data_IF_565077997186
#
_entry.id   IF_565077997186
#
_cell.length_a   1.000
_cell.length_b   1.000
_cell.length_c   1.000
_cell.angle_alpha   90.00
_cell.angle_beta   90.00
_cell.angle_gamma   90.00
#
_symmetry.space_group_name_H-M   'P 1'
#
loop_
_entity.id
_entity.type
_entity.pdbx_description
1 polymer ?
#
# COMPACT_ATOMS: atom_id res chain seq x y z
N UNK A 1 -13.35 -0.01 15.51
CA UNK A 1 -13.16 1.12 16.67
C UNK A 1 -12.00 1.53 15.85
N UNK A 2 -11.44 3.04 15.18
CA UNK A 2 -10.12 3.21 14.87
C UNK A 2 -9.36 3.20 16.24
N UNK A 3 -8.21 3.13 15.58
CA UNK A 3 -6.84 2.79 16.27
C UNK A 3 -6.25 4.48 16.48
N UNK A 4 -5.62 4.71 17.55
CA UNK A 4 -4.50 5.21 17.26
C UNK A 4 -2.98 5.11 16.72
N UNK A 5 -2.21 6.12 16.87
CA UNK A 5 -0.89 5.72 15.81
C UNK A 5 -0.34 4.88 17.47
N UNK A 6 -0.10 4.98 18.60
CA UNK A 6 0.12 3.92 19.44
C UNK A 6 -0.76 2.46 19.25
N UNK A 7 -2.54 2.45 19.44
CA UNK A 7 -2.70 1.45 19.30
C UNK A 7 -2.19 0.63 17.76
N UNK A 8 -1.81 1.61 17.09
CA UNK A 8 -1.25 0.78 15.41
C UNK A 8 0.06 0.21 15.77
N UNK A 9 0.64 0.74 16.83
CA UNK A 9 2.38 0.41 17.03
C UNK A 9 1.96 -0.99 18.28
N UNK A 10 1.20 -0.97 19.16
CA UNK A 10 0.71 -2.21 20.00
C UNK A 10 0.48 -3.22 19.13
N UNK A 11 -0.35 -3.12 18.38
CA UNK A 11 -1.06 -3.90 17.64
C UNK A 11 -0.29 -4.79 16.59
N UNK A 12 0.96 -4.06 15.90
CA UNK A 12 2.53 -4.49 15.10
C UNK A 12 2.53 -5.63 16.61
N UNK A 13 2.86 -5.52 17.66
CA UNK A 13 3.57 -6.23 18.75
C UNK A 13 2.88 -7.84 18.58
N UNK A 14 1.83 -7.94 18.38
CA UNK A 14 0.99 -9.50 18.09
C UNK A 14 1.52 -9.81 17.07
N UNK A 15 2.24 -9.24 16.13
CA UNK A 15 2.64 -9.58 14.69
C UNK A 15 4.49 -10.08 14.81
N UNK A 16 4.58 -11.39 14.51
CA UNK A 16 6.06 -12.08 14.51
C UNK A 16 6.52 -12.58 13.25
N UNK A 17 6.39 -11.37 12.22
CA UNK A 17 7.18 -11.43 11.13
C UNK A 17 8.58 -11.58 10.84
N UNK A 18 9.38 -12.71 10.28
CA UNK A 18 10.47 -13.03 9.96
C UNK A 18 11.15 -11.75 8.88
N UNK A 19 11.89 -11.22 9.39
CA UNK A 19 12.20 -10.24 8.64
C UNK A 19 13.81 -9.86 9.08
N UNK A 20 14.68 -9.57 7.43
CA UNK A 20 15.62 -9.14 7.60
C UNK A 20 15.88 -7.71 7.02
N UNK A 21 17.22 -7.20 8.35
CA UNK A 21 17.51 -5.69 7.03
C UNK A 21 18.82 -6.12 7.16
N UNK A 22 19.45 -5.35 6.17
CA UNK A 22 21.07 -5.51 5.96
C UNK A 22 21.71 -6.95 6.49
N UNK A 23 20.93 -8.14 6.33
CA UNK A 23 21.34 -9.16 6.91
C UNK A 23 21.28 -9.31 8.23
N UNK A 24 20.72 -8.52 8.85
CA UNK A 24 20.09 -9.12 10.78
C UNK A 24 18.66 -9.06 10.51
N UNK A 25 18.62 -10.60 11.71
CA UNK A 25 17.30 -10.72 11.87
C UNK A 25 16.77 -9.64 12.59
N UNK A 26 15.15 -9.34 12.59
CA UNK A 26 14.56 -8.80 13.26
C UNK A 26 13.55 -8.67 14.22
N UNK A 27 14.00 -8.76 15.82
CA UNK A 27 12.81 -9.19 17.02
C UNK A 27 11.82 -8.74 17.21
N UNK A 28 11.48 -7.13 16.47
CA UNK A 28 10.28 -6.30 16.58
C UNK A 28 10.52 -5.52 15.45
N UNK A 29 9.89 -5.31 15.30
CA UNK A 29 9.61 -4.12 14.12
C UNK A 29 9.09 -3.36 14.21
N UNK A 30 8.68 -3.03 15.69
CA UNK A 30 7.99 -1.88 16.10
C UNK A 30 9.26 -0.99 17.26
N UNK A 31 10.49 -2.04 17.70
CA UNK A 31 11.45 -1.42 17.91
C UNK A 31 13.06 -1.19 17.69
N UNK A 32 12.65 -1.92 16.24
CA UNK A 32 13.51 -2.04 15.50
C UNK A 32 14.20 -0.39 14.51
N UNK A 33 15.37 0.17 15.02
CA UNK A 33 15.61 1.94 14.94
C UNK A 33 15.23 1.88 13.23
N UNK A 34 16.19 0.78 12.41
CA UNK A 34 16.08 0.94 10.95
C UNK A 34 14.25 0.84 10.33
N UNK A 35 13.49 0.74 10.80
CA UNK A 35 12.45 0.21 10.49
C UNK A 35 11.60 1.45 11.18
N UNK A 36 11.97 2.36 12.71
CA UNK A 36 10.87 3.41 13.16
C UNK A 36 10.51 4.39 12.26
N UNK A 37 11.35 5.22 11.16
CA UNK A 37 10.45 5.93 10.17
C UNK A 37 9.58 5.75 9.40
N UNK A 38 9.51 4.60 9.00
CA UNK A 38 8.31 3.74 8.28
C UNK A 38 7.44 3.69 9.18
N UNK A 39 7.24 3.34 10.58
CA UNK A 39 6.47 2.73 11.44
C UNK A 39 5.94 4.11 11.59
N UNK A 40 6.38 5.25 12.15
CA UNK A 40 5.96 6.67 12.27
C UNK A 40 5.06 7.34 11.08
N UNK A 41 5.72 7.26 10.42
CA UNK A 41 4.60 7.75 8.57
C UNK A 41 3.31 6.47 8.38
N UNK A 42 3.23 5.56 8.69
CA UNK A 42 1.86 4.95 8.94
C UNK A 42 1.14 5.22 10.13
N UNK A 43 1.90 5.34 11.15
CA UNK A 43 0.82 5.86 12.39
C UNK A 43 0.34 7.41 12.54
N UNK A 44 0.97 7.99 11.62
CA UNK A 44 0.27 9.33 11.46
C UNK A 44 -0.87 9.18 10.61
N UNK A 45 -1.32 8.08 9.57
CA UNK A 45 -2.48 8.23 9.11
C UNK A 45 -3.71 7.51 9.89
N UNK A 46 -3.21 7.02 11.15
CA UNK A 46 -4.13 6.78 12.03
C UNK A 46 -4.66 7.58 12.82
N UNK A 47 -3.37 8.67 13.36
CA UNK A 47 -3.60 9.76 14.13
C UNK A 47 -4.17 11.09 14.09
N UNK A 48 -4.53 10.85 12.47
CA UNK A 48 -5.23 12.23 11.63
C UNK A 48 -6.51 11.76 11.49
N UNK A 49 -7.04 10.49 11.37
CA UNK A 49 -8.31 9.92 11.37
C UNK A 49 -8.84 10.43 12.89
N UNK A 50 -8.42 10.71 13.93
CA UNK A 50 -8.71 10.68 15.29
C UNK A 50 -8.90 12.39 15.35
N UNK A 51 -8.25 13.25 14.62
CA UNK A 51 -8.13 14.63 15.12
C UNK A 51 -9.45 14.89 14.08
N UNK A 52 -10.51 16.00 15.38
CA UNK A 52 -11.88 15.96 15.43
C UNK A 52 -12.10 17.16 13.74
N UNK A 53 -10.98 17.83 13.51
CA UNK A 53 -11.10 18.73 12.19
C UNK A 53 -10.66 17.92 11.04
N UNK A 54 -9.98 16.36 11.01
CA UNK A 54 -9.77 15.94 9.94
C UNK A 54 -10.90 14.77 9.69
N UNK A 55 -11.93 14.42 10.69
CA UNK A 55 -13.00 13.86 10.77
C UNK A 55 -13.48 13.45 9.47
N UNK A 56 -14.35 14.41 8.72
CA UNK A 56 -15.07 14.67 7.47
C UNK A 56 -13.93 14.05 6.12
N UNK A 57 -12.90 14.68 6.30
CA UNK A 57 -11.79 13.75 4.97
C UNK A 57 -11.22 12.45 5.35
N UNK A 58 -10.84 12.50 6.66
CA UNK A 58 -10.37 11.13 6.79
C UNK A 58 -11.21 9.79 6.71
N UNK A 59 -12.21 9.59 7.61
CA UNK A 59 -13.51 8.54 7.54
C UNK A 59 -14.07 8.53 6.48
N UNK A 60 -14.71 7.51 6.32
CA UNK A 60 -15.90 7.15 5.38
C UNK A 60 -16.55 6.22 5.58
N UNK A 61 -17.66 6.12 5.45
CA UNK A 61 -18.94 4.71 5.38
C UNK A 61 -18.83 4.03 4.22
N UNK A 62 -18.66 2.81 4.51
CA UNK A 62 -18.64 1.85 2.96
C UNK A 62 -19.74 1.31 3.01
N UNK A 63 -20.59 1.61 2.14
CA UNK A 63 -22.26 0.85 2.58
C UNK A 63 -22.48 -0.67 1.56
N UNK A 64 -21.28 -0.68 0.69
CA UNK A 64 -21.75 -2.51 0.49
C UNK A 64 -21.24 -3.19 1.66
N UNK A 65 -20.67 -2.93 2.71
CA UNK A 65 -20.41 -3.92 3.94
C UNK A 65 -20.66 -3.29 4.93
N UNK A 66 -21.98 -1.70 5.14
CA UNK A 66 -22.42 -1.80 6.09
C UNK A 66 -21.24 -0.83 7.14
N UNK A 67 -20.07 -0.82 7.29
CA UNK A 67 -18.96 -0.05 7.82
C UNK A 67 -19.23 1.20 7.92
N UNK A 68 -19.42 2.02 8.87
CA UNK A 68 -19.19 3.66 9.25
C UNK A 68 -17.84 3.45 9.83
N UNK A 69 -17.75 4.84 9.49
CA UNK A 69 -16.32 5.76 10.01
C UNK A 69 -15.21 4.99 9.98
N UNK A 70 -14.79 4.19 9.19
CA UNK A 70 -13.64 3.58 8.87
C UNK A 70 -12.39 4.64 8.37
N UNK A 71 -11.29 4.25 8.51
CA UNK A 71 -10.21 5.15 7.87
C UNK A 71 -10.26 4.66 6.37
N UNK A 72 -10.41 5.98 5.99
CA UNK A 72 -10.91 6.11 4.81
C UNK A 72 -9.22 5.82 3.53
N UNK A 73 -7.90 5.79 3.91
CA UNK A 73 -7.44 5.35 3.50
C UNK A 73 -7.65 3.53 2.70
N UNK A 74 -8.18 3.27 3.59
CA UNK A 74 -8.68 1.77 3.61
C UNK A 74 -10.20 1.56 2.78
N UNK A 75 -10.74 2.42 3.06
CA UNK A 75 -12.26 2.59 2.71
C UNK A 75 -12.23 2.78 0.99
N UNK A 76 -13.14 1.35 0.33
CA UNK A 76 -13.57 1.36 -0.76
C UNK A 76 -14.49 2.60 -1.06
N UNK A 77 -14.70 3.28 -1.79
CA UNK A 77 -15.04 4.44 -2.57
C UNK A 77 -16.50 3.98 -3.26
N UNK A 78 -17.26 4.56 -2.64
CA UNK A 78 -18.60 4.48 -3.11
C UNK A 78 -19.41 5.47 -4.54
N UNK A 79 -18.23 6.19 -4.38
CA UNK A 79 -18.99 7.38 -5.88
C UNK A 79 -17.64 8.23 -5.92
N UNK A 80 -17.92 9.10 -6.93
CA UNK A 80 -17.30 10.70 -7.31
C UNK A 80 -16.73 11.06 -5.92
N UNK A 81 -17.35 11.51 -5.13
CA UNK A 81 -16.76 12.28 -3.65
C UNK A 81 -16.08 11.34 -2.77
N UNK A 82 -16.21 10.55 -3.00
CA UNK A 82 -15.80 9.57 -1.83
C UNK A 82 -13.95 9.22 -2.66
N UNK A 83 -13.87 9.34 -3.70
CA UNK A 83 -12.83 9.38 -4.60
C UNK A 83 -11.53 11.19 -4.38
N UNK A 84 -12.84 11.95 -4.72
CA UNK A 84 -12.40 13.23 -4.43
C UNK A 84 -11.48 13.09 -2.79
N UNK A 85 -12.25 13.18 -1.92
CA UNK A 85 -12.15 12.96 -0.63
C UNK A 85 -11.05 12.52 -0.40
N UNK A 86 -10.74 11.09 -0.87
CA UNK A 86 -9.49 10.05 -0.44
C UNK A 86 -8.17 11.08 -1.33
N UNK A 87 -8.30 11.49 -2.10
CA UNK A 87 -7.07 12.80 -2.53
C UNK A 87 -6.81 13.49 -1.70
N UNK A 88 -8.06 13.63 -1.01
CA UNK A 88 -7.43 15.47 -0.27
C UNK A 88 -6.82 14.54 1.70
N UNK A 89 -7.47 13.29 1.53
CA UNK A 89 -6.97 12.48 2.97
C UNK A 89 -5.25 12.17 2.90
N UNK A 90 -5.50 11.23 1.69
CA UNK A 90 -3.77 11.09 1.29
C UNK A 90 -2.69 12.81 1.36
N UNK A 91 -3.28 13.98 0.18
CA UNK A 91 -2.91 14.90 0.38
C UNK A 91 -2.13 15.52 1.88
N UNK A 92 -3.01 15.64 2.73
CA UNK A 92 -3.35 16.01 4.07
C UNK A 92 -2.00 15.34 4.70
N UNK A 93 -2.32 13.45 4.48
CA UNK A 93 -1.07 13.25 5.53
C UNK A 93 0.45 13.47 5.16
N UNK A 94 0.55 13.45 3.32
CA UNK A 94 2.05 13.34 3.52
C UNK A 94 2.39 14.80 3.55
N UNK A 95 1.65 15.84 3.43
CA UNK A 95 1.76 17.23 3.96
C UNK A 95 3.00 17.03 5.43
N UNK A 96 2.62 15.90 6.18
CA UNK A 96 3.41 15.72 7.92
C UNK A 96 4.62 15.29 7.00
N UNK A 97 4.46 13.61 6.28
CA UNK A 97 5.13 12.50 6.14
C UNK A 97 5.80 12.02 4.93
N UNK A 98 5.27 12.82 4.08
CA UNK A 98 5.70 13.03 2.61
C UNK A 98 5.39 11.37 2.20
N UNK A 99 5.17 10.36 2.64
CA UNK A 99 4.58 9.57 2.27
C UNK A 99 3.04 8.75 3.06
N UNK A 100 2.44 8.55 2.68
CA UNK A 100 1.01 8.24 3.50
C UNK A 100 0.77 6.39 2.95
N UNK A 101 1.47 5.53 3.41
CA UNK A 101 1.87 4.16 2.49
C UNK A 101 0.34 3.40 2.22
N UNK A 102 -0.29 3.71 3.55
CA UNK A 102 -1.75 3.05 3.72
C UNK A 102 -2.44 3.18 2.65
N UNK A 103 -2.71 3.78 1.94
CA UNK A 103 -3.70 3.94 1.12
C UNK A 103 -3.37 3.01 -0.17
N UNK A 104 -2.26 2.43 -0.17
CA UNK A 104 -1.97 1.42 -1.33
C UNK A 104 -2.69 0.12 -0.54
N UNK A 105 -2.95 -0.35 0.28
CA UNK A 105 -3.90 -1.45 0.72
C UNK A 105 -5.52 -0.96 0.57
N UNK A 106 -5.87 0.28 0.34
CA UNK A 106 -7.20 0.79 0.11
C UNK A 106 -7.66 0.62 -1.20
N UNK A 107 -6.24 0.86 -2.37
CA UNK A 107 -6.34 0.67 -3.61
C UNK A 107 -6.51 -0.38 -3.82
N UNK A 108 -5.92 -1.37 -3.79
CA UNK A 108 -5.72 -2.66 -3.65
C UNK A 108 -7.42 -3.42 -3.51
N UNK A 109 -7.50 -3.04 -2.23
CA UNK A 109 -9.14 -3.72 -1.63
C UNK A 109 -10.20 -2.85 -2.90
N UNK A 110 -9.87 -2.39 -3.30
CA UNK A 110 -11.09 -1.29 -4.43
C UNK A 110 -10.85 -2.43 -5.21
N UNK A 111 -10.02 -2.69 -5.94
CA UNK A 111 -9.49 -3.75 -7.33
C UNK A 111 -10.21 -5.08 -6.85
N UNK A 112 -9.58 -5.81 -5.39
CA UNK A 112 -10.56 -6.92 -5.82
C UNK A 112 -11.53 -7.12 -5.42
N UNK A 113 -12.10 -6.24 -4.99
CA UNK A 113 -13.80 -6.28 -4.65
C UNK A 113 -14.41 -6.10 -6.35
N UNK A 114 -13.80 -5.12 -6.81
CA UNK A 114 -14.46 -5.17 -8.00
C UNK A 114 -13.96 -6.50 -8.60
N UNK A 115 -12.66 -6.77 -8.70
CA UNK A 115 -12.46 -8.44 -9.54
C UNK A 115 -13.76 -9.53 -9.43
N UNK A 116 -13.86 -9.57 -7.62
CA UNK A 116 -14.61 -10.44 -7.33
C UNK A 116 -15.98 -10.53 -7.95
N UNK A 117 -16.24 -9.58 -8.06
CA UNK A 117 -17.78 -9.32 -8.79
C UNK A 117 -17.73 -9.46 -10.22
N UNK A 118 -16.80 -9.02 -10.90
CA UNK A 118 -16.70 -10.26 -12.61
C UNK A 118 -16.54 -11.65 -12.41
N UNK A 119 -15.60 -12.00 -11.61
CA UNK A 119 -15.22 -13.40 -11.15
C UNK A 119 -16.68 -14.29 -11.17
N UNK A 120 -17.94 -13.87 -9.87
CA UNK A 120 -18.71 -14.20 -9.25
C UNK A 120 -19.89 -13.94 -10.90
N UNK A 121 -19.87 -12.82 -11.73
CA UNK A 121 -20.87 -12.67 -12.95
C UNK A 121 -20.49 -13.54 -13.78
N UNK A 122 -19.19 -13.94 -14.05
CA UNK A 122 -19.03 -15.61 -14.72
C UNK A 122 -19.67 -16.87 -14.13
N UNK A 123 -20.15 -16.73 -13.12
CA UNK A 123 -20.75 -18.08 -12.63
C UNK A 123 -19.72 -18.35 -12.11
N UNK A 124 -18.94 -18.39 -11.53
CA UNK A 124 -17.85 -18.79 -10.34
C UNK A 124 -17.58 -18.38 -9.50
N UNK A 125 -18.69 -18.37 -8.23
CA UNK A 125 -19.21 -17.64 -7.36
C UNK A 125 -18.42 -18.50 -5.92
N UNK A 126 -18.39 -17.80 -4.93
CA UNK A 126 -18.02 -17.35 -3.48
C UNK A 126 -16.98 -16.22 -3.70
N UNK A 127 -16.64 -15.66 -4.12
CA UNK A 127 -15.43 -14.51 -4.05
C UNK A 127 -16.37 -13.13 -3.58
N UNK A 128 -16.99 -13.04 -3.94
CA UNK A 128 -17.43 -11.62 -3.59
C UNK A 128 -17.90 -11.61 -1.80
N UNK A 129 -18.82 -13.07 -1.18
CA UNK A 129 -18.85 -13.26 -0.23
C UNK A 129 -17.40 -13.32 0.81
N UNK A 130 -16.25 -14.17 -0.04
CA UNK A 130 -15.13 -14.32 0.93
C UNK A 130 -14.70 -12.69 0.88
N UNK A 131 -14.54 -11.62 0.07
CA UNK A 131 -14.18 -10.45 0.10
C UNK A 131 -15.00 -9.25 0.82
N UNK A 132 -15.99 -9.52 1.34
CA UNK A 132 -16.71 -9.35 1.82
C UNK A 132 -16.83 -9.42 3.26
N UNK A 133 -16.17 -10.72 3.52
CA UNK A 133 -15.79 -10.94 4.81
C UNK A 133 -14.78 -10.11 5.25
N UNK A 134 -13.66 -10.19 4.56
CA UNK A 134 -12.27 -9.98 4.49
C UNK A 134 -12.43 -8.63 4.73
N UNK A 135 -13.20 -7.36 4.45
CA UNK A 135 -13.06 -6.28 4.38
C UNK A 135 -13.73 -5.88 5.86
N UNK A 136 -14.83 -7.31 6.15
CA UNK A 136 -15.04 -6.63 7.70
C UNK A 136 -13.89 -6.77 8.49
N UNK A 137 -13.40 -7.85 8.34
CA UNK A 137 -12.30 -8.25 9.07
C UNK A 137 -11.42 -6.93 9.29
N UNK A 138 -10.95 -6.37 7.92
CA UNK A 138 -10.15 -5.59 7.86
C UNK A 138 -10.25 -3.94 8.64
N UNK A 139 -11.77 -3.35 8.42
CA UNK A 139 -12.36 -2.52 8.87
C UNK A 139 -12.66 -3.22 10.71
N UNK A 140 -12.39 -3.56 11.30
CA UNK A 140 -12.97 -4.10 12.53
C UNK A 140 -12.01 -4.20 13.36
N UNK A 141 -10.74 -4.35 12.81
CA UNK A 141 -9.69 -4.31 12.75
C UNK A 141 -8.52 -3.26 12.75
N UNK A 142 -9.17 -2.40 12.06
CA UNK A 142 -8.36 -0.94 11.36
C UNK A 142 -6.87 -1.55 10.72
N UNK A 143 -6.50 -2.52 10.05
CA UNK A 143 -5.91 -3.11 9.93
C UNK A 143 -4.70 -1.93 8.62
N UNK A 144 -3.51 -2.03 8.43
CA UNK A 144 -3.06 -1.93 7.79
C UNK A 144 -2.46 -2.67 6.88
N UNK A 145 -2.29 -2.74 4.95
CA UNK A 145 -2.48 -3.97 4.12
C UNK A 145 -1.23 -3.29 3.55
N UNK A 146 -0.05 -4.32 3.36
CA UNK A 146 0.56 -4.03 2.05
C UNK A 146 0.30 -4.74 0.63
N UNK A 147 1.18 -4.14 -0.36
CA UNK A 147 0.47 -4.89 -1.74
C UNK A 147 2.03 -5.57 -2.39
N UNK A 148 1.59 -6.90 -2.36
CA UNK A 148 2.42 -7.74 -3.35
C UNK A 148 1.91 -8.11 -4.80
N UNK A 149 2.19 -7.54 -5.40
CA UNK A 149 1.93 -7.62 -6.32
C UNK A 149 2.79 -7.81 -7.88
N UNK A 150 4.21 -6.91 -7.47
CA UNK A 150 5.80 -7.09 -8.40
C UNK A 150 6.26 -8.96 -8.21
N UNK A 151 6.43 -9.54 -9.37
CA UNK A 151 7.57 -10.52 -8.78
C UNK A 151 8.80 -10.25 -9.02
N UNK A 152 9.69 -11.15 -8.68
CA UNK A 152 11.04 -10.97 -9.22
C UNK A 152 12.09 -11.02 -10.27
N UNK A 153 10.32 -11.25 -11.29
CA UNK A 153 11.16 -10.67 -12.52
C UNK A 153 11.84 -11.85 -13.48
N UNK A 154 12.71 -12.52 -12.87
CA UNK A 154 13.09 -14.14 -13.50
C UNK A 154 13.98 -13.46 -14.92
N UNK A 155 13.63 -14.13 -16.27
CA UNK A 155 14.07 -13.54 -17.35
C UNK A 155 12.84 -13.33 -18.05
N UNK A 156 12.79 -11.50 -18.47
CA UNK A 156 11.42 -11.15 -18.71
C UNK A 156 11.13 -11.57 -20.16
N UNK A 157 11.69 -12.37 -20.90
CA UNK A 157 11.62 -12.75 -22.25
C UNK A 157 10.60 -13.64 -22.04
N UNK A 158 10.82 -14.28 -21.47
CA UNK A 158 9.86 -15.74 -20.77
C UNK A 158 8.68 -15.50 -20.18
N UNK A 159 7.15 -16.13 -20.41
CA UNK A 159 5.98 -16.04 -19.53
C UNK A 159 6.53 -16.79 -18.15
N UNK A 160 5.76 -16.58 -17.13
CA UNK A 160 5.77 -17.31 -15.49
C UNK A 160 6.00 -18.35 -16.08
N UNK A 161 4.81 -19.58 -16.85
CA UNK A 161 5.22 -20.66 -16.60
C UNK A 161 6.36 -21.41 -17.35
N UNK A 162 7.04 -20.57 -18.20
CA UNK A 162 8.16 -20.78 -18.80
C UNK A 162 9.25 -20.52 -18.03
N UNK A 163 9.43 -20.00 -17.06
CA UNK A 163 10.61 -19.23 -16.37
C UNK A 163 11.64 -20.82 -15.70
N UNK A 164 13.15 -20.16 -15.87
CA UNK A 164 14.16 -21.69 -15.89
C UNK A 164 13.86 -22.04 -14.27
N UNK A 165 13.73 -20.84 -13.23
CA UNK A 165 13.09 -21.24 -12.17
C UNK A 165 11.62 -20.75 -11.91
N UNK A 166 10.87 -21.79 -11.35
CA UNK A 166 9.48 -21.60 -11.40
C UNK A 166 8.81 -20.54 -10.02
N UNK A 167 9.59 -20.69 -8.86
CA UNK A 167 9.80 -19.43 -8.22
C UNK A 167 9.73 -18.42 -7.87
N UNK A 168 10.59 -17.81 -9.57
CA UNK A 168 11.10 -16.29 -9.77
C UNK A 168 9.04 -16.16 -9.34
N UNK A 169 8.18 -16.06 -9.77
CA UNK A 169 6.77 -16.04 -10.03
C UNK A 169 6.17 -16.52 -8.59
N UNK A 170 5.88 -15.55 -7.57
CA UNK A 170 4.62 -16.44 -6.78
C UNK A 170 3.72 -17.19 -7.79
N UNK A 171 3.05 -18.20 -7.09
CA UNK A 171 2.15 -19.29 -7.63
C UNK A 171 1.74 -19.92 -6.87
N UNK A 172 0.39 -20.88 -6.99
CA UNK A 172 0.00 -21.92 -6.16
C UNK A 172 0.69 -23.10 -6.62
N UNK A 173 1.48 -23.28 -5.31
CA UNK A 173 2.17 -24.50 -5.48
C UNK A 173 1.41 -26.06 -5.17
N UNK A 174 0.50 -26.27 -4.53
CA UNK A 174 -0.40 -27.21 -3.98
C UNK A 174 -2.22 -26.61 -4.09
N UNK A 175 -2.98 -27.26 -4.36
CA UNK A 175 -4.56 -27.20 -3.93
C UNK A 175 -4.66 -28.17 -2.70
N UNK A 176 -5.23 -27.62 -1.79
CA UNK A 176 -5.69 -28.63 -1.13
C UNK A 176 -7.15 -28.30 -0.41
N UNK A 177 -7.77 -29.23 0.45
CA UNK A 177 -10.00 -28.88 0.39
C UNK A 177 -9.89 -27.89 1.38
N UNK A 178 -8.81 -27.55 2.13
CA UNK A 178 -8.76 -26.39 3.18
C UNK A 178 -8.03 -25.05 2.56
N UNK A 179 -7.25 -25.01 1.47
CA UNK A 179 -7.02 -23.59 0.89
C UNK A 179 -6.19 -23.86 0.05
N UNK A 180 -4.45 -22.86 -0.27
CA UNK A 180 -3.66 -23.35 -1.42
C UNK A 180 -2.53 -23.28 -0.67
N UNK A 181 -1.16 -23.64 -1.22
CA UNK A 181 -0.13 -23.76 -0.90
C UNK A 181 0.68 -23.08 -1.62
N UNK A 182 1.28 -21.35 -1.57
CA UNK A 182 2.04 -20.63 -1.87
C UNK A 182 3.46 -20.83 -1.98
N UNK A 183 4.12 -20.85 -3.33
CA UNK A 183 5.74 -20.66 -3.51
C UNK A 183 6.43 -19.53 -4.38
N UNK A 184 7.55 -18.93 -4.20
CA UNK A 184 7.94 -17.80 -5.12
C UNK A 184 8.03 -16.59 -4.04
N UNK A 185 8.38 -15.83 -5.27
CA UNK A 185 9.08 -14.40 -4.50
C UNK A 185 7.97 -13.05 -5.29
N UNK A 186 7.82 -12.22 -4.40
CA UNK A 186 7.17 -11.19 -4.75
C UNK A 186 8.14 -9.71 -3.84
N UNK A 187 8.85 -8.97 -5.04
CA UNK A 187 9.61 -7.80 -4.65
C UNK A 187 8.96 -6.39 -4.52
N UNK A 188 9.58 -5.45 -3.80
CA UNK A 188 9.32 -4.46 -3.94
C UNK A 188 8.31 -3.56 -3.21
N UNK A 189 7.64 -4.48 -2.30
CA UNK A 189 6.77 -4.41 -1.33
C UNK A 189 6.70 -3.16 -0.22
N UNK A 190 6.38 -2.34 -0.52
CA UNK A 190 6.19 -1.00 0.19
C UNK A 190 5.74 -1.08 1.63
N UNK A 191 6.14 -1.06 2.32
CA UNK A 191 6.25 -0.82 3.70
C UNK A 191 5.51 -2.42 4.50
N UNK A 192 5.72 -3.49 3.56
CA UNK A 192 5.86 -4.95 4.39
C UNK A 192 5.91 -5.19 5.77
N UNK A 193 7.50 -5.58 6.14
CA UNK A 193 7.76 -5.28 7.50
C UNK A 193 6.56 -4.69 8.42
N UNK A 194 6.23 -3.67 8.51
CA UNK A 194 5.39 -3.10 9.54
C UNK A 194 3.63 -2.59 8.82
N UNK A 195 3.24 -4.21 8.32
CA UNK A 195 1.87 -4.09 7.66
C UNK A 195 1.53 -5.23 8.30
N UNK A 196 0.32 -5.35 8.89
CA UNK A 196 -0.39 -6.38 9.38
C UNK A 196 -0.74 -8.01 8.04
N UNK A 197 -1.26 -7.51 7.71
CA UNK A 197 -0.65 -8.49 6.30
C UNK A 197 -0.69 -7.80 4.74
N UNK A 198 0.01 -9.49 4.29
CA UNK A 198 -0.09 -8.95 2.59
C UNK A 198 -1.09 -9.33 1.71
N UNK A 199 -1.60 -8.15 1.01
CA UNK A 199 -2.45 -8.43 -0.18
C UNK A 199 -1.55 -9.11 -1.60
N UNK A 200 -1.45 -10.21 -1.85
CA UNK A 200 -0.94 -10.97 -2.56
C UNK A 200 -1.77 -10.77 -3.92
N UNK A 201 -1.38 -10.46 -5.28
CA UNK A 201 -1.72 -9.93 -6.29
C UNK A 201 -0.83 -10.51 -7.69
N UNK A 202 -1.59 -10.77 -8.64
CA UNK A 202 -1.16 -11.17 -10.35
C UNK A 202 -0.30 -9.97 -10.63
N UNK A 203 0.94 -9.60 -11.17
CA UNK A 203 1.68 -8.39 -11.73
C UNK A 203 1.39 -8.35 -13.22
N UNK A 204 0.40 -9.12 -13.59
CA UNK A 204 0.49 -8.90 -15.47
C UNK A 204 -0.89 -9.44 -16.05
N UNK A 205 -0.72 -9.33 -17.41
CA UNK A 205 -2.10 -10.39 -17.63
C UNK A 205 -1.22 -11.91 -17.42
N UNK A 206 -1.89 -12.99 -17.75
CA UNK A 206 -1.64 -14.15 -17.78
C UNK A 206 -2.61 -15.04 -19.09
N UNK A 207 -1.80 -15.90 -18.98
CA UNK A 207 -2.43 -17.07 -20.42
C UNK A 207 -3.13 -18.19 -19.32
N UNK A 208 -3.73 -18.90 -20.21
CA UNK A 208 -4.24 -20.45 -19.76
C UNK A 208 -2.70 -21.54 -18.86
N UNK A 209 -1.69 -21.00 -19.50
CA UNK A 209 -0.82 -21.75 -19.02
C UNK A 209 -0.17 -21.41 -18.03
N UNK A 210 -0.68 -20.20 -17.68
CA UNK A 210 -0.32 -19.25 -16.37
C UNK A 210 -1.09 -19.45 -15.59
N UNK A 211 -2.11 -20.32 -15.39
CA UNK A 211 -3.04 -20.35 -14.49
C UNK A 211 -2.41 -20.74 -13.27
N UNK A 212 -1.51 -21.24 -12.81
CA UNK A 212 -0.96 -21.75 -11.45
C UNK A 212 -0.69 -20.47 -10.66
N UNK A 213 -0.07 -19.31 -11.36
CA UNK A 213 0.56 -17.87 -11.28
C UNK A 213 -0.65 -16.64 -11.37
N UNK A 214 -2.01 -16.75 -11.48
CA UNK A 214 -3.49 -16.19 -11.02
C UNK A 214 -3.46 -16.45 -9.96
N UNK A 215 -3.03 -15.83 -8.73
CA UNK A 215 -3.72 -16.20 -7.52
C UNK A 215 -3.66 -14.52 -6.73
N UNK A 216 -5.09 -14.18 -6.32
CA UNK A 216 -5.22 -12.96 -5.31
C UNK A 216 -5.54 -13.42 -3.98
N UNK A 217 -4.79 -13.12 -3.05
CA UNK A 217 -5.38 -13.70 -1.99
C UNK A 217 -4.33 -12.70 -0.67
N UNK A 218 -5.14 -12.95 0.75
CA UNK A 218 -4.01 -12.18 1.96
C UNK A 218 -4.11 -12.87 2.62
N UNK A 219 -2.35 -12.75 2.97
CA UNK A 219 -1.20 -13.18 3.48
C UNK A 219 -1.12 -12.58 4.68
N UNK A 220 -0.80 -12.93 6.02
CA UNK A 220 -0.48 -12.20 7.63
C UNK A 220 1.35 -12.21 7.38
N UNK A 221 1.46 -11.10 7.55
CA UNK A 221 3.08 -10.72 7.87
C UNK A 221 3.82 -12.08 8.30
N UNK A 222 3.06 -12.44 9.31
CA UNK A 222 3.95 -13.31 10.45
C UNK A 222 3.55 -15.04 9.59
N UNK A 223 2.76 -15.26 8.97
CA UNK A 223 2.59 -16.92 8.54
C UNK A 223 3.58 -17.71 8.11
N UNK A 224 3.62 -18.88 8.50
CA UNK A 224 4.34 -19.60 8.59
C UNK A 224 5.55 -19.84 6.94
N UNK A 225 6.58 -19.88 6.60
CA UNK A 225 6.95 -19.96 5.53
C UNK A 225 7.61 -18.44 5.23
N UNK A 226 6.84 -17.41 5.49
CA UNK A 226 6.93 -16.05 4.86
C UNK A 226 8.41 -15.54 5.78
N UNK A 227 8.89 -14.98 4.45
CA UNK A 227 10.26 -14.17 5.04
C UNK A 227 10.01 -13.38 4.05
N UNK A 228 10.09 -12.17 5.01
CA UNK A 228 10.68 -10.92 4.52
C UNK A 228 11.98 -10.00 4.33
N UNK A 229 12.47 -9.94 3.12
CA UNK A 229 14.06 -9.41 3.33
C UNK A 229 14.07 -7.90 2.73
N UNK A 230 14.39 -6.70 3.43
CA UNK A 230 14.26 -5.67 3.86
C UNK A 230 15.01 -4.19 3.83
N UNK A 231 14.94 -3.29 2.92
CA UNK A 231 16.04 -2.24 3.59
C UNK A 231 15.40 -1.32 4.82
N UNK A 232 16.12 -0.31 5.26
CA UNK A 232 16.40 0.16 6.35
C UNK A 232 14.89 1.66 6.23
N UNK A 233 13.98 2.01 6.62
CA UNK A 233 13.30 3.26 6.48
C UNK A 233 13.69 4.61 6.80
N UNK A 234 14.11 5.06 5.74
CA UNK A 234 14.62 6.31 5.69
C UNK A 234 15.88 6.49 6.37
N UNK A 235 16.91 7.37 7.13
CA UNK A 235 17.91 7.30 8.08
C UNK A 235 17.67 7.63 9.28
N UNK A 236 17.38 6.56 9.44
CA UNK A 236 17.50 6.34 11.04
C UNK A 236 18.72 6.96 12.23
N UNK A 237 18.68 8.01 13.15
CA UNK A 237 20.09 8.28 13.73
C UNK A 237 20.46 9.39 12.90
N UNK A 238 20.59 9.82 11.75
CA UNK A 238 21.11 10.68 10.87
C UNK A 238 21.13 12.40 11.70
N UNK A 239 21.86 12.81 12.09
CA UNK A 239 21.43 14.07 12.91
C UNK A 239 21.12 15.16 12.04
N UNK A 240 21.81 15.41 10.55
CA UNK A 240 21.58 16.10 9.38
C UNK A 240 19.93 16.12 8.93
N UNK A 241 19.90 14.50 9.22
CA UNK A 241 18.61 14.38 8.14
C UNK A 241 17.58 14.17 8.88
N UNK A 242 16.69 15.22 9.54
CA UNK A 242 15.74 15.28 10.84
C UNK A 242 14.31 15.08 10.16
N UNK A 243 14.20 15.16 9.25
CA UNK A 243 12.93 14.62 8.39
C UNK A 243 12.79 12.63 7.71
N UNK A 244 13.53 12.85 7.11
CA UNK A 244 14.22 11.40 6.84
C UNK A 244 14.44 10.77 8.18
N UNK A 245 14.92 10.89 9.15
CA UNK A 245 15.12 10.11 10.42
C UNK A 245 13.58 9.96 11.50
N UNK A 246 13.00 10.56 11.15
CA UNK A 246 11.60 10.65 11.55
C UNK A 246 10.64 10.02 10.72
N UNK A 247 10.65 9.97 9.64
CA UNK A 247 9.85 9.87 8.30
C UNK A 247 11.07 8.74 7.40
N UNK A 248 9.81 7.74 6.88
CA UNK A 248 10.62 7.22 5.75
C UNK A 248 9.62 5.98 5.31
N UNK A 249 10.27 5.09 4.29
CA UNK A 249 9.61 3.85 3.67
C UNK A 249 10.81 3.24 3.41
N UNK A 250 10.43 1.73 4.11
CA UNK A 250 11.05 0.77 4.10
C UNK A 250 10.17 -0.05 2.70
N UNK A 251 11.09 -0.85 1.87
CA UNK A 251 10.55 -1.76 0.83
C UNK A 251 11.42 -3.16 1.23
N UNK A 252 10.72 -4.14 0.85
CA UNK A 252 10.48 -5.36 1.01
C UNK A 252 10.37 -6.86 -0.22
N UNK A 253 11.39 -7.56 -0.15
CA UNK A 253 11.62 -8.76 -0.91
C UNK A 253 10.67 -9.32 0.08
N UNK A 254 9.65 -10.36 -0.46
CA UNK A 254 8.74 -11.18 0.37
C UNK A 254 9.12 -12.77 0.03
N UNK A 255 9.47 -13.46 0.24
CA UNK A 255 10.26 -14.66 0.19
C UNK A 255 8.88 -15.86 0.36
N UNK A 256 8.09 -17.05 0.17
CA UNK A 256 6.89 -17.79 0.03
C UNK A 256 7.82 -19.03 0.06
N UNK A 257 7.45 -19.58 1.30
CA UNK A 257 8.13 -21.00 0.66
C UNK A 257 7.33 -22.06 1.50
N UNK A 258 6.54 -22.25 0.60
CA UNK A 258 5.51 -23.19 1.04
C UNK A 258 4.16 -22.57 2.43
N UNK A 259 3.79 -21.33 1.75
CA UNK A 259 3.25 -20.53 2.65
C UNK A 259 1.56 -21.10 2.81
N UNK A 260 0.82 -21.41 3.37
CA UNK A 260 -0.37 -22.03 3.97
C UNK A 260 -1.67 -20.84 3.46
N UNK A 261 -2.38 -20.80 2.61
CA UNK A 261 -3.93 -19.48 2.56
C UNK A 261 -4.96 -20.29 2.22
N UNK A 262 -5.57 -20.18 3.73
CA UNK A 262 -7.24 -20.75 3.53
C UNK A 262 -8.02 -20.04 2.71
N UNK A 263 -9.20 -21.22 1.96
CA UNK A 263 -10.01 -20.74 1.07
C UNK A 263 -10.82 -19.20 1.40
N UNK A 264 -11.18 -19.08 2.68
CA UNK A 264 -11.72 -18.05 3.05
C UNK A 264 -10.91 -16.00 2.76
N UNK A 265 -9.56 -16.55 2.69
CA UNK A 265 -8.35 -15.28 2.37
C UNK A 265 -7.86 -15.26 0.96
N UNK A 266 -8.15 -16.76 -0.02
CA UNK A 266 -8.38 -16.49 -1.46
C UNK A 266 -9.48 -15.89 -2.14
N UNK A 267 -9.42 -14.99 -2.93
CA UNK A 267 -9.81 -13.74 -3.57
C UNK A 267 -9.82 -14.02 -5.48
N UNK A 268 -8.82 -15.03 -6.10
CA UNK A 268 -8.35 -15.65 -7.12
C UNK A 268 -7.40 -16.50 -7.23
N UNK A 269 -7.94 -17.93 -7.92
CA UNK A 269 -7.22 -18.72 -7.86
C UNK A 269 -7.79 -19.62 -9.25
N UNK A 270 -6.62 -18.99 -10.12
CA UNK A 270 -6.44 -19.72 -11.58
C UNK A 270 -7.13 -18.70 -12.13
N UNK A 271 -8.09 -18.25 -12.54
CA UNK A 271 -8.86 -17.19 -13.11
C UNK A 271 -7.78 -16.47 -13.79
N UNK A 272 -6.60 -17.12 -14.63
CA UNK A 272 -6.00 -16.01 -15.51
C UNK A 272 -6.88 -14.93 -15.92
N UNK A 273 -7.75 -14.82 -16.95
CA UNK A 273 -8.39 -14.16 -18.12
C UNK A 273 -8.44 -12.89 -16.95
N UNK A 274 -9.26 -13.04 -15.75
CA UNK A 274 -9.26 -11.89 -14.65
C UNK A 274 -7.68 -11.35 -13.94
N UNK A 275 -6.47 -11.50 -14.26
CA UNK A 275 -5.27 -11.34 -13.81
C UNK A 275 -5.09 -10.03 -14.66
N UNK A 276 -5.26 -9.65 -15.82
CA UNK A 276 -5.18 -8.06 -16.22
C UNK A 276 -6.29 -7.29 -15.64
N UNK A 277 -7.45 -7.09 -15.78
CA UNK A 277 -8.27 -6.61 -14.96
C UNK A 277 -8.29 -6.24 -13.46
N UNK A 278 -7.83 -7.56 -12.76
CA UNK A 278 -7.11 -6.70 -11.87
C UNK A 278 -6.19 -5.97 -11.20
N UNK A 279 -4.84 -5.81 -12.51
CA UNK A 279 -3.71 -4.96 -12.37
C UNK A 279 -4.63 -3.84 -12.90
N UNK A 280 -4.87 -3.71 -13.89
CA UNK A 280 -5.40 -2.74 -14.41
C UNK A 280 -6.07 -1.52 -13.39
N UNK A 281 -7.14 -2.15 -12.79
CA UNK A 281 -8.12 -1.69 -11.44
C UNK A 281 -6.94 -1.22 -10.69
N UNK A 282 -6.56 -2.08 -10.25
CA UNK A 282 -5.29 -1.33 -9.15
C UNK A 282 -4.44 -0.35 -9.38
N UNK A 283 -4.31 -0.46 -11.24
CA UNK A 283 -3.51 0.50 -11.44
C UNK A 283 -4.17 1.85 -11.70
N UNK A 284 -5.48 2.09 -11.97
CA UNK A 284 -6.28 2.68 -11.53
C UNK A 284 -6.27 3.58 -10.42
N UNK A 285 -6.73 2.92 -9.61
CA UNK A 285 -6.94 3.68 -7.83
C UNK A 285 -5.68 4.27 -7.56
N UNK A 286 -4.63 3.05 -7.62
CA UNK A 286 -2.82 3.39 -7.56
C UNK A 286 -2.30 4.86 -7.95
N UNK A 287 -2.74 4.90 -9.43
CA UNK A 287 -2.53 6.15 -9.90
C UNK A 287 -2.94 7.47 -9.72
N UNK A 288 -4.44 7.53 -9.19
CA UNK A 288 -5.01 8.41 -8.89
C UNK A 288 -4.59 8.97 -7.16
N UNK A 289 -4.62 7.62 -6.55
CA UNK A 289 -4.17 8.42 -4.82
C UNK A 289 -2.53 8.48 -5.08
N UNK A 290 -1.52 8.36 -5.95
CA UNK A 290 -0.46 8.85 -6.03
C UNK A 290 -0.04 9.94 -6.50
N UNK A 291 -1.16 10.45 -7.56
CA UNK A 291 -0.76 12.21 -7.47
C UNK A 291 -1.16 12.75 -6.54
N UNK A 292 -2.13 12.69 -5.34
CA UNK A 292 -2.45 13.20 -4.04
C UNK A 292 -1.18 13.21 -3.46
N UNK A 293 -0.69 11.83 -3.09
CA UNK A 293 0.35 11.92 -2.57
C UNK A 293 1.57 12.88 -3.01
N UNK A 294 1.97 12.83 -4.29
CA UNK A 294 2.77 14.11 -4.80
C UNK A 294 2.69 15.02 -4.42
N UNK A 295 1.24 15.19 -4.95
CA UNK A 295 1.21 16.74 -4.52
C UNK A 295 1.09 16.82 -2.85
N UNK A 296 1.24 16.34 -1.33
CA UNK A 296 1.01 16.51 -0.15
C UNK A 296 2.62 16.82 -0.11
N UNK A 297 3.91 15.33 -1.29
CA UNK A 297 5.38 15.91 -0.59
C UNK A 297 5.34 17.23 -1.64
N UNK A 298 4.85 17.67 -2.78
CA UNK A 298 5.12 18.71 -3.71
C UNK A 298 4.79 20.37 -2.18
N UNK A 299 3.90 19.68 -1.78
CA UNK A 299 3.50 20.98 -0.42
C UNK A 299 4.84 21.04 0.34
N UNK A 300 5.07 20.25 0.83
CA UNK A 300 6.46 20.05 1.67
C UNK A 300 7.98 20.70 0.65
N UNK A 301 8.22 20.48 0.02
CA UNK A 301 9.09 20.73 -1.16
C UNK A 301 8.72 22.72 -1.38
N UNK A 302 7.41 22.87 -1.16
CA UNK A 302 7.49 24.63 -1.34
C UNK A 302 7.81 24.81 -0.35
N UNK A 303 7.45 24.57 0.96
CA UNK A 303 7.52 25.32 2.32
C UNK A 303 9.44 25.48 2.73
N UNK A 304 9.89 23.86 2.16
CA UNK A 304 11.06 24.16 2.40
C UNK A 304 12.00 25.02 1.43
N UNK A 305 11.39 25.44 0.20
CA UNK A 305 12.50 26.31 -0.34
C UNK A 305 11.95 27.66 0.19
N UNK A 306 10.62 28.14 0.42
CA UNK A 306 10.37 28.99 1.59
C UNK A 306 11.43 29.27 2.19
N UNK A 307 11.37 28.45 3.49
CA UNK A 307 12.24 28.64 4.64
C UNK A 307 14.24 28.68 4.32
N UNK A 308 14.50 27.88 3.15
CA UNK A 308 15.38 27.82 2.72
C UNK A 308 16.14 29.56 2.32
N UNK A 309 14.50 30.10 1.69
CA UNK A 309 15.05 31.89 0.87
C UNK A 309 15.54 32.29 2.02
N UNK A 310 14.51 32.47 2.83
CA UNK A 310 14.11 33.43 4.38
C UNK A 310 15.46 32.91 5.08
N UNK A 311 16.25 31.75 5.06
CA UNK A 311 17.44 31.36 6.39
C UNK A 311 18.43 32.18 5.22
N UNK A 312 18.48 32.17 4.07
CA UNK A 312 19.94 32.38 3.88
C UNK A 312 19.21 34.49 3.24
N UNK A 313 18.35 34.97 3.70
CA UNK A 313 18.26 36.39 3.53
C UNK A 313 17.93 36.48 2.29
N UNK A 314 17.48 36.10 1.76
CA UNK A 314 16.74 36.44 0.62
C UNK A 314 15.48 36.78 0.70
N UNK A 315 14.95 37.92 -0.09
CA UNK A 315 13.45 38.74 -0.34
C UNK A 315 13.41 37.71 -1.74
N UNK A 316 12.31 37.42 -1.30
CA UNK A 316 11.81 36.87 -2.70
C UNK A 316 11.23 38.03 -3.66
N UNK A 317 10.28 38.45 -3.16
CA UNK A 317 9.89 39.99 -4.24
C UNK A 317 11.38 40.61 -4.70
N UNK A 318 12.58 40.61 -4.26
CA UNK A 318 13.44 41.27 -4.74
C UNK A 318 14.43 40.52 -5.80
N UNK A 319 14.24 38.76 -5.32
CA UNK A 319 15.14 37.88 -6.45
C UNK A 319 14.15 37.17 -7.56
N UNK A 320 14.21 38.20 -8.43
CA UNK A 320 13.38 37.72 -9.55
C UNK A 320 13.37 36.15 -10.27
N UNK A 321 14.63 35.87 -9.98
CA UNK A 321 15.08 34.33 -10.29
C UNK A 321 14.12 33.23 -9.53
N UNK A 322 14.64 33.21 -8.29
CA UNK A 322 14.12 32.51 -7.12
C UNK A 322 12.36 32.57 -7.30
N UNK A 323 12.27 33.49 -7.24
CA UNK A 323 10.62 33.94 -7.22
C UNK A 323 9.92 33.33 -8.30
N UNK A 324 10.63 33.09 -9.64
CA UNK A 324 10.13 32.15 -10.80
C UNK A 324 10.27 30.84 -10.13
N UNK A 325 11.31 30.59 -10.20
CA UNK A 325 11.39 29.29 -9.55
C UNK A 325 10.03 28.21 -8.71
N UNK A 326 10.09 29.28 -7.38
CA UNK A 326 9.33 29.22 -6.80
C UNK A 326 7.45 28.84 -7.11
N UNK A 327 7.49 29.85 -8.13
CA UNK A 327 6.32 29.66 -9.13
C UNK A 327 5.84 28.71 -9.82
N UNK A 328 6.82 28.43 -10.79
CA UNK A 328 6.80 26.77 -11.49
C UNK A 328 6.88 25.61 -10.60
N UNK A 329 7.75 25.63 -9.04
CA UNK A 329 7.70 24.48 -8.64
C UNK A 329 6.08 24.53 -8.25
N UNK A 330 5.54 26.28 -7.47
CA UNK A 330 3.74 26.01 -6.86
C UNK A 330 2.99 25.45 -8.70
N UNK A 331 3.40 25.71 -9.65
CA UNK A 331 2.41 25.28 -10.72
C UNK A 331 2.38 23.98 -11.15
N UNK A 332 3.72 23.03 -10.98
CA UNK A 332 3.80 22.14 -11.31
C UNK A 332 3.08 20.71 -10.15
N UNK A 333 3.27 21.28 -8.91
CA UNK A 333 2.35 20.70 -7.96
C UNK A 333 0.87 20.70 -8.20
N UNK A 334 0.37 22.05 -8.71
CA UNK A 334 -0.99 22.53 -8.33
C UNK A 334 -1.88 21.71 -9.97
N UNK A 335 -0.33 21.57 -10.82
CA UNK A 335 -1.23 20.41 -12.73
C UNK A 335 -1.29 19.83 -11.84
N UNK A 336 -0.49 18.80 -10.85
CA UNK A 336 -0.62 17.44 -10.96
C UNK A 336 -2.33 16.92 -9.78
N UNK A 337 -2.27 18.05 -9.26
CA UNK A 337 -3.82 18.29 -8.26
C UNK A 337 -5.22 18.63 -8.75
N UNK A 338 -4.90 19.34 -9.85
CA UNK A 338 -6.18 19.82 -10.94
C UNK A 338 -6.55 18.67 -11.83
N UNK A 339 -5.30 17.71 -12.66
CA UNK A 339 -5.61 16.63 -13.36
C UNK A 339 -5.76 15.57 -12.74
N UNK A 340 -6.00 15.41 -11.00
CA UNK A 340 -6.72 14.16 -10.47
C UNK A 340 -8.35 14.55 -10.21
N UNK A 341 -9.04 16.21 -9.73
CA UNK A 341 -9.66 16.12 -10.15
C UNK A 341 -10.68 16.39 -11.65
N UNK A 342 -9.69 16.37 -12.32
CA UNK A 342 -11.16 16.12 -14.09
C UNK A 342 -10.90 14.98 -13.92
N UNK A 343 -10.07 14.02 -13.62
CA UNK A 343 -10.29 12.48 -13.89
C UNK A 343 -11.37 11.41 -12.91
N UNK A 344 -12.24 11.96 -11.72
CA UNK A 344 -13.22 11.44 -11.35
C UNK A 344 -14.73 11.91 -11.89
#
# INVERSE_FOLDING_TARGET
>A
MLLSGNGYRESLRDYHPRVYVDGALIESVVDAPALAPGVNGVAMTYDFALREQFKPVMRADVAPIGAQGVNRMMGIPGNSQDLLNKLEAVRLVCQETGCAQRYLGGDALSAIWQSAHRIDGDGKSEYVPRVRAYLGHVYAGDLTLGVAMTDAKGDRSKRPYAQPNPDAYLHIAERRADGVVLSGVKAIITGAPYMHELLVMPGRNMSEHDSAFAVCCAVRVDAPGLTLVARPAGRPGEKGAKFSAKYGQSTAVAIFDQVFVPWERVFMAGEWQQAGPLVYDYSAHHRHTCIAARAGFGDLLIGAGALMTEANGIDLDRADNLREQMVDLIKIVEIGRASCRERV
#
